data_IF_790606027646
#
_entry.id   IF_790606027646
#
_cell.length_a   1.000
_cell.length_b   1.000
_cell.length_c   1.000
_cell.angle_alpha   90.00
_cell.angle_beta   90.00
_cell.angle_gamma   90.00
#
_symmetry.space_group_name_H-M   'P 1'
#
loop_
_entity.id
_entity.type
_entity.pdbx_description
1 polymer ?
#
# COMPACT_ATOMS: atom_id res chain seq x y z
N UNK A 1 -22.20 -16.31 -9.23
CA UNK A 1 -23.39 -17.16 -8.76
C UNK A 1 -24.34 -16.26 -8.81
N UNK A 2 -25.33 -15.86 -9.83
CA UNK A 2 -26.60 -14.82 -9.89
C UNK A 2 -28.42 -15.16 -10.34
N UNK A 3 -27.89 -16.59 -10.82
CA UNK A 3 -29.46 -17.12 -11.45
C UNK A 3 -29.66 -18.20 -10.68
N UNK A 4 -29.60 -18.91 -9.52
CA UNK A 4 -29.76 -19.63 -8.93
C UNK A 4 -30.58 -20.02 -7.22
N UNK A 5 -31.01 -18.24 -6.99
CA UNK A 5 -31.19 -17.89 -5.87
C UNK A 5 -32.46 -16.78 -5.92
N UNK A 6 -32.41 -16.27 -6.88
CA UNK A 6 -33.48 -14.58 -6.95
C UNK A 6 -33.52 -13.89 -6.35
N UNK A 7 -33.14 -13.86 -5.25
CA UNK A 7 -32.77 -13.18 -4.51
C UNK A 7 -31.23 -12.26 -3.98
N UNK A 8 -31.51 -11.20 -4.76
CA UNK A 8 -30.79 -10.15 -4.56
C UNK A 8 -30.02 -9.45 -3.05
N UNK A 9 -29.01 -9.78 -2.12
CA UNK A 9 -28.86 -9.09 -0.99
C UNK A 9 -28.14 -8.09 -1.63
N UNK A 10 -29.04 -6.51 -1.29
CA UNK A 10 -28.35 -5.22 -1.73
C UNK A 10 -27.11 -4.95 -1.47
N UNK A 11 -26.84 -5.37 0.35
CA UNK A 11 -25.50 -5.18 0.84
C UNK A 11 -24.40 -6.20 0.01
N UNK A 12 -24.47 -6.92 -0.63
CA UNK A 12 -23.50 -7.79 -1.42
C UNK A 12 -22.69 -7.28 -2.21
N UNK A 13 -23.44 -6.67 -3.18
CA UNK A 13 -22.81 -5.40 -3.70
C UNK A 13 -21.55 -4.45 -3.40
N UNK A 14 -21.64 -3.56 -2.14
CA UNK A 14 -21.10 -2.61 -1.99
C UNK A 14 -20.04 -3.71 -0.82
N UNK A 15 -20.31 -4.47 -0.36
CA UNK A 15 -19.38 -5.22 0.28
C UNK A 15 -17.89 -5.61 -0.58
N UNK A 16 -18.63 -6.35 -1.76
CA UNK A 16 -17.71 -7.02 -2.45
C UNK A 16 -16.76 -5.56 -2.98
N UNK A 17 -17.17 -4.37 -3.54
CA UNK A 17 -16.68 -3.37 -3.85
C UNK A 17 -15.38 -2.73 -2.24
N UNK A 18 -16.16 -3.16 -1.35
CA UNK A 18 -15.03 -2.16 -0.29
C UNK A 18 -13.86 -3.43 -0.18
N UNK A 19 -14.17 -4.72 0.08
CA UNK A 19 -13.01 -6.08 0.00
C UNK A 19 -11.97 -5.93 -1.28
N UNK A 20 -13.19 -5.65 -2.56
CA UNK A 20 -11.91 -5.82 -3.35
C UNK A 20 -10.65 -4.13 -3.50
N UNK A 21 -11.32 -3.02 -2.61
CA UNK A 21 -10.90 -1.27 -2.99
C UNK A 21 -9.95 -1.97 -1.79
N UNK A 22 -9.59 -2.85 -0.54
CA UNK A 22 -9.01 -3.11 0.64
C UNK A 22 -8.05 -4.17 0.36
N UNK A 23 -7.94 -4.96 -0.70
CA UNK A 23 -6.97 -5.65 -1.23
C UNK A 23 -6.26 -5.26 -2.03
N UNK A 24 -7.17 -4.11 -3.09
CA UNK A 24 -6.05 -3.58 -3.87
C UNK A 24 -5.26 -2.51 -3.38
N UNK A 25 -5.58 -2.07 -2.23
CA UNK A 25 -4.63 -1.00 -1.13
C UNK A 25 -3.49 -1.49 -0.61
N UNK A 26 -3.77 -2.89 -0.02
CA UNK A 26 -2.94 -3.67 0.84
C UNK A 26 -2.38 -4.21 -0.13
N UNK A 27 -2.12 -4.65 -1.47
CA UNK A 27 -1.32 -4.99 -2.26
C UNK A 27 -0.53 -4.50 -2.48
N UNK A 28 -0.18 -3.07 -2.58
CA UNK A 28 0.85 -2.15 -2.38
C UNK A 28 2.07 -2.63 -2.01
N UNK A 29 1.38 -2.40 -0.57
CA UNK A 29 2.11 -2.76 0.89
C UNK A 29 2.88 -3.87 0.70
N UNK A 30 2.53 -5.03 0.10
CA UNK A 30 3.15 -6.15 0.04
C UNK A 30 4.01 -6.54 -1.22
N UNK A 31 3.32 -5.89 -2.39
CA UNK A 31 4.58 -6.28 -3.44
C UNK A 31 5.50 -5.07 -3.15
N UNK A 32 5.46 -4.16 -2.30
CA UNK A 32 7.00 -3.17 -2.06
C UNK A 32 7.85 -4.19 -0.82
N UNK A 33 6.92 -5.24 0.09
CA UNK A 33 7.78 -5.89 0.91
C UNK A 33 8.34 -7.08 0.27
N UNK A 34 7.86 -7.34 -0.90
CA UNK A 34 8.27 -8.62 -2.26
C UNK A 34 9.61 -8.14 -2.69
N UNK A 35 9.47 -6.65 -3.16
CA UNK A 35 10.54 -6.17 -3.77
C UNK A 35 10.07 -6.50 -5.26
N UNK A 36 8.69 -6.81 -5.52
CA UNK A 36 8.46 -6.70 -6.91
C UNK A 36 7.57 -5.63 -7.36
N UNK A 37 7.29 -4.46 -6.73
CA UNK A 37 7.26 -3.21 -7.46
C UNK A 37 8.37 -3.24 -8.70
N UNK A 38 7.30 -2.48 -9.77
CA UNK A 38 8.00 -2.25 -11.32
C UNK A 38 8.68 -1.59 -11.06
N UNK A 39 10.28 -1.42 -11.70
CA UNK A 39 11.52 -1.10 -11.00
C UNK A 39 11.89 -0.46 -12.66
N UNK A 40 12.23 0.34 -13.45
CA UNK A 40 13.33 0.70 -14.63
C UNK A 40 14.75 0.54 -14.47
N UNK A 41 14.84 -0.41 -14.70
CA UNK A 41 16.27 -1.45 -14.33
C UNK A 41 17.64 -1.03 -15.51
N UNK A 42 17.12 -0.81 -16.36
CA UNK A 42 18.61 -0.93 -17.23
C UNK A 42 19.41 -0.42 -17.48
N UNK A 43 19.49 0.65 -16.21
CA UNK A 43 20.69 1.56 -15.91
C UNK A 43 20.83 1.16 -14.58
N UNK A 44 20.10 0.77 -13.30
CA UNK A 44 20.09 0.55 -12.39
C UNK A 44 21.23 -0.90 -12.17
N UNK A 45 21.14 -1.78 -13.01
CA UNK A 45 21.62 -2.87 -13.19
C UNK A 45 22.81 -3.15 -13.12
N UNK A 46 23.60 -1.75 -13.94
CA UNK A 46 24.89 -2.12 -14.15
C UNK A 46 25.70 -0.87 -13.60
N UNK A 47 24.97 -0.35 -11.92
CA UNK A 47 25.43 -0.06 -10.57
C UNK A 47 26.22 -0.86 -10.06
N UNK A 48 27.20 -0.32 -9.26
CA UNK A 48 27.57 -1.22 -8.38
C UNK A 48 26.46 -1.10 -6.97
N UNK A 49 26.42 -2.27 -6.43
CA UNK A 49 25.04 -2.33 -4.79
C UNK A 49 25.54 -1.17 -3.98
N UNK A 50 26.66 -0.23 -4.07
CA UNK A 50 26.72 0.62 -3.14
C UNK A 50 26.11 2.14 -3.75
N UNK A 51 26.09 1.90 -5.25
CA UNK A 51 25.65 3.03 -5.66
C UNK A 51 24.36 2.93 -5.99
N UNK A 52 23.64 2.14 -5.95
CA UNK A 52 22.15 1.75 -6.12
C UNK A 52 21.84 2.10 -4.58
N UNK A 53 22.26 1.45 -3.99
CA UNK A 53 21.63 1.76 -2.07
C UNK A 53 21.78 3.16 -2.29
N UNK A 54 22.61 3.60 -2.53
CA UNK A 54 22.83 5.84 -2.43
C UNK A 54 21.68 6.28 -3.11
N UNK A 55 21.45 5.73 -4.55
CA UNK A 55 20.40 6.86 -4.60
C UNK A 55 18.84 6.17 -4.39
N UNK A 56 18.66 4.38 -3.79
CA UNK A 56 17.22 4.21 -3.81
C UNK A 56 17.76 5.05 -2.28
N UNK A 57 18.35 5.07 -1.54
CA UNK A 57 17.76 5.86 0.31
C UNK A 57 17.91 7.25 -0.21
N UNK A 58 17.89 7.95 -0.97
CA UNK A 58 18.08 9.64 -1.56
C UNK A 58 16.56 9.29 -2.34
N UNK A 59 15.87 8.40 -2.89
CA UNK A 59 14.50 8.12 -3.23
C UNK A 59 13.80 8.18 -2.04
N UNK A 60 14.39 7.37 -1.03
CA UNK A 60 13.47 6.57 0.31
C UNK A 60 12.94 8.45 0.55
N UNK A 61 13.89 8.93 0.95
CA UNK A 61 14.07 10.38 1.74
C UNK A 61 13.47 11.29 1.10
N UNK A 62 13.57 11.54 -0.37
CA UNK A 62 12.96 13.00 -0.87
C UNK A 62 11.64 12.57 -1.69
N UNK A 63 11.18 11.26 -2.14
CA UNK A 63 9.99 10.86 -2.30
C UNK A 63 9.17 10.23 -1.51
N UNK A 64 9.37 8.89 -1.42
CA UNK A 64 8.74 8.16 -0.56
C UNK A 64 8.36 8.80 0.83
N UNK A 65 9.20 8.64 2.06
CA UNK A 65 8.46 9.18 3.10
C UNK A 65 7.20 10.58 3.07
N UNK A 66 7.74 11.54 2.60
CA UNK A 66 7.28 12.38 2.13
C UNK A 66 5.50 12.14 1.91
N UNK A 67 5.93 11.36 0.56
CA UNK A 67 4.37 10.87 0.03
C UNK A 67 3.72 9.79 0.58
N UNK A 68 4.10 9.08 1.21
CA UNK A 68 3.20 8.29 2.00
C UNK A 68 2.98 8.57 3.58
N UNK A 69 3.62 9.63 4.08
CA UNK A 69 3.30 10.39 5.48
C UNK A 69 2.28 10.87 4.92
N UNK A 70 2.07 12.09 3.90
CA UNK A 70 0.94 12.63 3.53
C UNK A 70 -0.53 11.79 3.35
N UNK A 71 0.15 10.50 2.51
CA UNK A 71 -0.97 9.14 2.56
C UNK A 71 -1.63 8.94 3.86
N UNK A 72 -0.66 8.64 4.74
CA UNK A 72 -1.03 8.62 6.35
C UNK A 72 -2.54 9.43 6.93
N UNK A 73 -1.90 10.95 6.71
CA UNK A 73 -2.17 11.91 7.34
C UNK A 73 -3.65 11.75 6.85
N UNK A 74 -3.33 12.48 5.46
CA UNK A 74 -4.43 12.65 4.51
C UNK A 74 -5.73 11.22 4.67
N UNK A 75 -5.26 10.04 4.96
CA UNK A 75 -5.81 8.60 4.63
C UNK A 75 -6.83 8.59 6.11
N UNK A 76 -6.03 9.37 7.45
CA UNK A 76 -6.54 9.02 8.59
C UNK A 76 -7.68 10.20 9.12
N UNK A 77 -7.85 11.24 8.35
CA UNK A 77 -8.58 12.28 8.21
C UNK A 77 -9.70 12.03 7.11
N UNK A 78 -9.80 11.43 6.06
CA UNK A 78 -10.55 11.42 5.03
C UNK A 78 -11.55 10.07 6.12
N UNK A 79 -10.46 9.22 6.78
CA UNK A 79 -11.87 7.80 6.83
C UNK A 79 -12.39 8.38 8.65
N UNK A 80 -11.85 8.98 9.13
CA UNK A 80 -12.53 9.83 10.53
C UNK A 80 -13.54 10.84 10.44
N UNK A 81 -13.33 11.50 9.01
CA UNK A 81 -14.65 12.55 8.92
C UNK A 81 -15.43 11.56 8.04
N UNK A 82 -15.22 10.14 7.44
CA UNK A 82 -16.39 9.80 6.46
C UNK A 82 -17.44 8.60 8.06
N UNK A 83 -16.67 8.52 8.67
CA UNK A 83 -17.13 8.19 9.91
C UNK A 83 -18.10 9.10 10.64
N UNK A 84 -18.00 10.26 10.76
CA UNK A 84 -18.40 11.66 11.95
C UNK A 84 -19.53 12.20 10.63
N UNK A 85 -19.27 11.74 9.81
CA UNK A 85 -21.16 12.07 8.98
C UNK A 85 -21.44 10.72 8.57
N UNK A 86 -20.93 9.73 9.07
CA UNK A 86 -22.13 8.79 8.97
C UNK A 86 -22.36 8.13 7.18
N UNK A 87 -21.39 8.38 7.05
CA UNK A 87 -21.12 8.11 5.42
C UNK A 87 -21.84 6.88 5.12
N UNK A 88 -22.56 6.87 3.85
CA UNK A 88 -23.05 5.67 3.32
C UNK A 88 -22.60 5.08 1.73
N UNK A 89 -22.96 4.21 1.34
CA UNK A 89 -22.81 3.78 0.20
C UNK A 89 -23.76 4.40 -1.13
N UNK A 90 -23.67 5.06 -2.41
CA UNK A 90 -24.45 5.43 -2.82
C UNK A 90 -25.04 4.76 -3.86
N UNK A 91 -23.92 2.95 -4.12
CA UNK A 91 -24.02 2.19 -4.90
C UNK A 91 -24.98 1.23 -4.92
N UNK A 92 -25.80 1.61 -3.74
CA UNK A 92 -27.14 0.36 -3.37
C UNK A 92 -27.72 1.02 -2.44
N UNK A 93 -28.97 0.82 -2.44
CA UNK A 93 -30.38 1.04 -1.28
C UNK A 93 -30.03 0.44 0.32
N UNK A 94 -28.91 -0.57 0.45
CA UNK A 94 -28.80 -0.67 1.76
C UNK A 94 -27.87 0.15 2.79
N UNK A 95 -27.59 0.81 2.46
CA UNK A 95 -26.86 2.14 3.34
C UNK A 95 -25.75 1.43 4.21
N UNK A 96 -24.81 1.00 3.28
CA UNK A 96 -23.32 0.25 3.96
C UNK A 96 -22.42 1.30 4.47
N UNK A 97 -21.62 1.51 5.35
CA UNK A 97 -20.89 2.28 5.77
C UNK A 97 -19.86 2.44 5.16
N UNK A 98 -19.28 3.63 4.06
CA UNK A 98 -17.95 3.55 3.61
C UNK A 98 -17.05 4.04 3.92
N UNK A 99 -16.85 4.21 5.73
CA UNK A 99 -15.94 4.39 6.46
C UNK A 99 -14.70 3.54 6.26
N UNK A 100 -14.87 2.04 6.50
CA UNK A 100 -13.87 1.40 6.94
C UNK A 100 -13.39 1.03 4.92
N UNK A 101 -13.54 1.47 3.97
CA UNK A 101 -12.78 1.60 3.04
C UNK A 101 -11.60 2.93 2.99
N UNK A 102 -12.12 3.69 2.95
CA UNK A 102 -11.29 5.03 3.53
C UNK A 102 -10.48 4.68 4.76
N UNK A 103 -10.57 4.17 5.60
CA UNK A 103 -9.58 3.70 6.73
C UNK A 103 -8.60 2.81 6.02
N UNK A 104 -8.60 2.20 5.23
CA UNK A 104 -7.73 1.02 4.39
C UNK A 104 -6.31 2.09 3.83
N UNK A 105 -6.94 2.86 3.67
CA UNK A 105 -5.65 3.86 3.08
C UNK A 105 -5.09 3.94 3.77
N UNK A 106 -5.31 4.44 5.54
CA UNK A 106 -4.25 4.74 6.54
C UNK A 106 -3.57 3.46 6.66
N UNK A 107 -4.19 2.50 6.85
CA UNK A 107 -3.49 1.13 7.18
C UNK A 107 -2.47 0.55 6.16
N UNK A 108 -2.75 0.90 4.78
CA UNK A 108 -2.19 0.68 3.58
C UNK A 108 -0.46 1.44 4.01
N UNK A 109 -0.88 2.84 4.47
CA UNK A 109 -0.10 3.76 4.52
C UNK A 109 0.73 3.65 5.56
N UNK A 110 0.58 3.13 6.65
CA UNK A 110 1.22 2.66 7.57
C UNK A 110 1.93 1.12 7.12
N UNK A 111 1.18 0.38 6.22
CA UNK A 111 2.17 -0.58 6.20
C UNK A 111 3.25 -0.46 5.47
N UNK A 112 2.84 0.61 4.59
CA UNK A 112 3.89 1.07 3.68
C UNK A 112 4.85 1.82 4.45
N UNK A 113 4.98 2.88 5.14
CA UNK A 113 5.87 3.30 6.17
C UNK A 113 6.79 2.25 6.78
N UNK A 114 6.12 1.16 7.16
CA UNK A 114 7.14 0.20 8.16
C UNK A 114 7.78 -0.39 7.10
N UNK A 115 7.23 -0.77 5.84
CA UNK A 115 8.11 -1.37 4.65
C UNK A 115 9.50 -0.43 4.35
N UNK A 116 8.85 0.76 4.27
CA UNK A 116 9.57 1.64 4.01
C UNK A 116 11.59 2.08 4.73
N UNK A 117 10.82 2.08 5.95
CA UNK A 117 12.03 1.54 6.98
C UNK A 117 12.83 0.35 7.13
N UNK A 118 12.03 -0.71 6.72
CA UNK A 118 12.92 -1.82 6.28
C UNK A 118 13.95 -1.55 5.23
N UNK A 119 13.45 -0.56 4.01
CA UNK A 119 14.38 -1.14 2.76
C UNK A 119 15.34 0.44 3.20
N UNK A 120 15.61 1.36 3.85
CA UNK A 120 16.15 1.92 4.34
C UNK A 120 17.44 1.40 5.34
N UNK A 121 16.77 0.71 5.77
CA UNK A 121 17.88 -0.03 6.68
C UNK A 121 18.53 -0.77 5.42
N UNK A 122 18.09 -1.82 4.84
CA UNK A 122 18.56 -2.52 3.91
C UNK A 122 19.69 -1.92 2.82
N UNK A 123 18.91 -0.56 2.31
CA UNK A 123 20.02 0.50 2.04
C UNK A 123 21.30 0.86 2.83
N UNK A 124 21.41 0.92 4.22
CA UNK A 124 22.33 1.55 4.76
C UNK A 124 23.31 -0.33 4.62
N UNK A 125 23.05 -1.04 5.15
CA UNK A 125 23.53 -2.05 5.25
C UNK A 125 24.80 -2.69 3.61
N UNK A 126 23.84 -2.22 2.87
CA UNK A 126 24.01 -2.39 1.80
C UNK A 126 25.15 -1.74 0.88
N UNK A 127 25.18 -0.06 1.33
CA UNK A 127 26.19 1.00 1.45
C UNK A 127 27.49 0.66 2.36
N UNK A 128 27.58 0.01 2.98
CA UNK A 128 28.70 -0.77 4.21
C UNK A 128 29.10 -2.37 3.47
N UNK A 129 28.59 -3.12 3.19
CA UNK A 129 29.11 -4.04 2.84
C UNK A 129 29.15 -4.78 1.33
N UNK A 130 28.73 -3.50 0.44
CA UNK A 130 28.82 -3.45 -1.38
C UNK A 130 28.01 -4.78 -1.58
N UNK A 131 26.53 -5.06 -0.82
CA UNK A 131 25.80 -6.13 -1.28
C UNK A 131 24.55 -6.52 -0.69
N UNK A 132 23.79 -6.46 -1.44
CA UNK A 132 22.01 -6.69 -0.69
C UNK A 132 22.10 -8.19 0.25
N UNK A 133 20.95 -7.21 1.29
CA UNK A 133 21.08 -8.75 2.37
C UNK A 133 19.71 -9.26 2.02
N UNK A 134 19.79 -10.30 2.05
CA UNK A 134 18.87 -11.64 0.88
C UNK A 134 17.51 -10.76 1.79
N UNK A 135 16.19 -11.07 0.82
CA UNK A 135 14.87 -10.76 1.01
C UNK A 135 14.73 -12.32 1.70
N UNK A 136 13.45 -12.33 2.71
CA UNK A 136 12.64 -13.16 3.25
C UNK A 136 11.98 -13.63 2.11
N UNK A 137 11.72 -14.98 1.93
CA UNK A 137 11.01 -15.88 1.16
C UNK A 137 11.44 -15.58 -0.43
N UNK A 138 12.36 -15.35 -1.26
CA UNK A 138 13.03 -15.43 -2.66
C UNK A 138 14.35 -16.73 -2.53
N UNK A 139 13.37 -18.19 -1.88
CA UNK A 139 14.21 -19.53 -2.43
C UNK A 139 13.63 -19.79 -3.37
#
# INVERSE_FOLDING_TARGET
>A
MRYLFNSPTSWAFDLSFILYGALFMMAGAYTLAKGEHVRGDFLYQKWRPSTQAKVDLVLYITFFFPGILAMVISGFEYGTRSFSISEVSVNSPADVPVWPLKLIIFFAGLALLLQGISEVLRCIICIREDQWPSRLGKD
#
